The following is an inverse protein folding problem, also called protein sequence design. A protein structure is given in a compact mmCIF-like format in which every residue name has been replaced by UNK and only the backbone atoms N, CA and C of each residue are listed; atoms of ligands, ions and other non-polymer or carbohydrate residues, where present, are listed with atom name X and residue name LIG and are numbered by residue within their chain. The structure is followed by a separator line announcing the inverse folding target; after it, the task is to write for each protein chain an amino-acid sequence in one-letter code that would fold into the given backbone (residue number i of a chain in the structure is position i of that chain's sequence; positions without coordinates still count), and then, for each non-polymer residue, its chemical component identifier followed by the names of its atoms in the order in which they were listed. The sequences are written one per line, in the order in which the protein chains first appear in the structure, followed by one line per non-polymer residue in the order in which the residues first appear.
data_IF_620471566644
#
_entry.id   IF_620471566644
#
_cell.length_a   1.000
_cell.length_b   1.000
_cell.length_c   1.000
_cell.angle_alpha   90.00
_cell.angle_beta   90.00
_cell.angle_gamma   90.00
#
_symmetry.space_group_name_H-M   'P 1'
#
loop_
_entity.id
_entity.type
_entity.pdbx_description
1 polymer ?
#
# COMPACT_ATOMS: atom_id res chain seq x y z
N UNK A 1 -30.96 5.11 18.08
CA UNK A 1 -29.09 5.18 17.14
C UNK A 1 -29.39 5.07 15.83
N UNK A 2 -29.39 5.71 14.97
CA UNK A 2 -29.34 5.92 13.52
C UNK A 2 -27.77 6.19 13.05
N UNK A 3 -27.17 5.04 12.60
CA UNK A 3 -25.70 5.20 11.98
C UNK A 3 -25.63 5.70 10.84
N UNK A 4 -25.42 6.90 9.96
CA UNK A 4 -25.02 7.30 9.05
C UNK A 4 -23.56 6.47 8.68
N UNK A 5 -23.61 5.53 7.38
CA UNK A 5 -22.48 5.75 6.41
C UNK A 5 -22.23 7.06 6.18
N UNK A 6 -21.08 7.24 6.55
CA UNK A 6 -20.22 8.09 5.51
C UNK A 6 -19.73 7.53 4.24
N UNK A 7 -20.68 7.75 2.95
CA UNK A 7 -20.26 7.56 1.66
C UNK A 7 -19.42 8.90 1.55
N UNK A 8 -18.13 8.38 0.68
CA UNK A 8 -17.11 9.80 0.10
C UNK A 8 -17.61 9.76 -0.76
N UNK A 9 -18.50 10.46 -0.99
CA UNK A 9 -18.89 10.82 -2.20
C UNK A 9 -18.18 12.25 -2.86
N UNK A 10 -17.50 11.93 -3.73
CA UNK A 10 -16.42 13.13 -3.95
C UNK A 10 -17.04 14.25 -4.27
N UNK A 11 -17.27 15.55 -3.59
CA UNK A 11 -17.36 16.49 -3.95
C UNK A 11 -16.60 17.07 -5.06
N UNK A 12 -17.18 17.54 -5.67
CA UNK A 12 -16.13 18.99 -6.86
C UNK A 12 -15.07 19.21 -6.08
N UNK A 13 -13.66 19.14 -6.49
CA UNK A 13 -12.69 20.12 -6.14
C UNK A 13 -13.21 21.87 -6.07
N UNK A 14 -12.39 22.73 -5.23
CA UNK A 14 -12.36 24.19 -5.51
C UNK A 14 -11.47 24.17 -6.87
N UNK A 15 -11.74 24.87 -7.95
CA UNK A 15 -11.26 25.46 -9.29
C UNK A 15 -10.35 26.51 -8.92
N UNK A 16 -9.92 27.55 -7.90
CA UNK A 16 -9.26 28.03 -7.97
C UNK A 16 -8.16 27.87 -6.82
N UNK A 17 -7.75 26.61 -6.47
CA UNK A 17 -6.72 26.24 -5.84
C UNK A 17 -5.88 25.25 -5.86
N UNK A 18 -4.67 25.58 -5.76
CA UNK A 18 -3.70 24.32 -6.81
C UNK A 18 -4.07 22.76 -6.42
N UNK A 19 -3.79 21.73 -6.85
CA UNK A 19 -4.30 20.53 -6.26
C UNK A 19 -2.64 20.50 -5.24
N UNK A 20 -2.81 19.95 -3.83
CA UNK A 20 -2.26 19.74 -3.14
C UNK A 20 -1.06 18.44 -3.39
N UNK A 21 -0.03 18.13 -3.50
CA UNK A 21 0.89 17.26 -3.46
C UNK A 21 1.67 17.32 -2.62
N UNK A 22 1.37 15.71 -1.33
CA UNK A 22 1.88 14.90 -0.68
C UNK A 22 3.15 13.92 -0.63
N UNK A 23 3.50 14.25 -1.66
CA UNK A 23 4.57 13.15 -2.48
C UNK A 23 4.16 11.51 -2.62
N UNK A 24 2.84 11.58 -2.54
CA UNK A 24 2.20 10.16 -3.10
C UNK A 24 1.24 10.56 -4.96
N UNK A 25 1.08 9.50 -5.49
CA UNK A 25 0.42 9.76 -6.71
C UNK A 25 1.25 10.96 -7.60
N UNK A 26 1.99 11.20 -8.15
CA UNK A 26 3.05 12.10 -8.55
C UNK A 26 2.19 12.03 -9.86
N UNK A 27 2.52 10.95 -10.78
CA UNK A 27 1.58 10.71 -12.40
C UNK A 27 -0.14 11.78 -12.18
N UNK A 28 -0.42 11.79 -11.69
CA UNK A 28 -2.01 12.17 -11.24
C UNK A 28 -1.78 13.34 -10.57
N UNK A 29 -0.89 13.94 -9.59
CA UNK A 29 -0.81 15.63 -9.25
C UNK A 29 -0.35 16.19 -10.68
N UNK A 30 0.37 15.48 -11.01
CA UNK A 30 1.47 16.52 -12.11
C UNK A 30 0.54 16.51 -13.67
N UNK A 31 -0.98 15.67 -14.03
CA UNK A 31 -1.94 16.21 -14.84
C UNK A 31 -2.45 16.86 -14.33
N UNK A 32 -3.08 17.23 -13.22
CA UNK A 32 -3.49 18.04 -12.95
C UNK A 32 -3.01 19.27 -12.47
N UNK A 33 -1.81 19.08 -12.05
CA UNK A 33 -1.11 20.87 -12.24
C UNK A 33 -0.96 21.49 -13.20
N UNK A 34 -0.18 20.99 -14.24
CA UNK A 34 -0.39 21.02 -15.40
C UNK A 34 -1.18 21.98 -15.74
N UNK A 35 -2.74 21.35 -16.29
CA UNK A 35 -4.39 21.66 -16.90
C UNK A 35 -4.52 22.81 -15.59
N UNK A 36 -4.12 22.74 -14.33
CA UNK A 36 -4.31 24.06 -13.33
C UNK A 36 -3.60 25.24 -13.96
N UNK A 37 -2.20 25.14 -13.77
CA UNK A 37 -1.40 26.43 -14.16
C UNK A 37 -2.29 26.86 -15.82
N UNK A 38 -1.75 26.02 -16.96
CA UNK A 38 -2.00 25.99 -18.00
C UNK A 38 -4.20 26.76 -18.08
N UNK A 39 -4.69 26.92 -17.24
CA UNK A 39 -6.21 27.45 -17.26
C UNK A 39 -5.88 28.96 -16.56
N UNK A 40 -4.78 28.88 -15.88
CA UNK A 40 -4.73 30.81 -15.50
C UNK A 40 -3.77 31.32 -16.23
N UNK A 41 -2.92 31.14 -16.82
CA UNK A 41 -1.86 31.77 -17.34
C UNK A 41 -0.79 30.26 -17.90
N UNK A 42 -1.26 30.68 -19.53
CA UNK A 42 -0.27 29.51 -20.13
C UNK A 42 1.05 30.31 -20.08
N UNK A 43 1.41 31.22 -20.08
CA UNK A 43 3.17 32.31 -20.12
C UNK A 43 3.66 31.93 -18.92
N UNK A 44 2.94 31.68 -17.67
CA UNK A 44 3.19 30.74 -16.67
C UNK A 44 3.95 29.07 -16.44
N UNK A 45 3.18 28.47 -17.41
CA UNK A 45 3.34 27.46 -18.15
C UNK A 45 4.68 27.22 -18.93
N UNK A 46 4.56 27.95 -19.23
CA UNK A 46 5.85 28.60 -20.82
C UNK A 46 7.52 28.16 -20.12
N UNK A 47 7.23 29.67 -18.67
CA UNK A 47 8.21 29.74 -17.68
C UNK A 47 8.86 27.83 -17.02
N UNK A 48 7.84 27.50 -16.96
CA UNK A 48 8.02 26.19 -16.06
C UNK A 48 8.67 25.59 -16.44
N UNK A 49 8.37 25.30 -17.95
CA UNK A 49 9.44 24.13 -18.95
C UNK A 49 10.67 24.82 -19.49
N UNK A 50 10.50 25.83 -19.80
CA UNK A 50 11.38 26.79 -20.11
C UNK A 50 12.64 27.76 -19.39
N UNK A 51 12.29 27.88 -18.36
CA UNK A 51 13.19 28.65 -17.70
C UNK A 51 12.63 30.00 -17.59
N UNK A 52 13.27 31.02 -16.58
CA UNK A 52 12.82 32.41 -16.37
C UNK A 52 13.42 33.18 -17.48
N UNK A 53 12.53 33.93 -17.63
CA UNK A 53 12.86 35.20 -18.92
C UNK A 53 14.05 35.71 -18.61
N UNK A 54 15.05 35.86 -18.89
CA UNK A 54 16.61 36.91 -18.28
C UNK A 54 16.19 38.53 -19.51
N UNK A 55 15.81 39.27 -18.93
CA UNK A 55 16.02 40.65 -19.45
C UNK A 55 17.31 41.18 -20.22
N UNK A 56 17.34 40.95 -21.72
CA UNK A 56 18.57 41.60 -22.04
C UNK A 56 18.71 42.70 -23.36
N UNK A 57 19.84 43.18 -23.65
CA UNK A 57 19.51 44.07 -24.85
C UNK A 57 20.77 43.73 -25.35
N UNK A 58 20.75 43.88 -26.91
CA UNK A 58 21.60 44.21 -27.90
C UNK A 58 22.72 45.32 -28.16
N UNK A 59 23.85 44.72 -28.02
CA UNK A 59 25.45 45.30 -27.76
C UNK A 59 26.24 44.61 -29.37
N UNK A 60 25.73 45.45 -30.20
CA UNK A 60 27.21 44.37 -31.80
C UNK A 60 26.92 43.30 -32.00
N UNK A 61 25.24 43.37 -31.95
CA UNK A 61 24.76 41.96 -32.40
C UNK A 61 24.88 41.11 -31.80
N UNK A 62 25.45 40.79 -30.00
CA UNK A 62 25.37 40.42 -29.03
C UNK A 62 24.21 40.57 -27.94
N UNK A 63 23.63 39.53 -27.51
CA UNK A 63 22.46 39.71 -26.40
C UNK A 63 23.28 39.59 -25.14
N UNK A 64 23.42 40.75 -24.34
CA UNK A 64 24.03 41.02 -22.92
C UNK A 64 22.53 41.17 -21.90
N UNK A 65 23.04 40.26 -20.57
CA UNK A 65 21.66 40.83 -19.76
C UNK A 65 21.91 42.01 -19.14
N UNK A 66 20.52 43.17 -18.83
CA UNK A 66 20.23 44.28 -18.87
C UNK A 66 20.67 44.13 -17.04
N UNK A 67 20.67 44.92 -16.49
CA UNK A 67 20.88 45.32 -15.05
C UNK A 67 19.29 45.85 -14.88
N UNK A 68 19.23 45.33 -13.68
CA UNK A 68 17.42 45.46 -13.03
C UNK A 68 17.25 46.68 -12.78
N UNK A 69 18.17 48.08 -12.92
CA UNK A 69 18.14 49.24 -12.95
C UNK A 69 17.79 50.26 -14.35
N UNK A 70 17.79 48.98 -15.36
CA UNK A 70 17.31 49.58 -16.82
C UNK A 70 16.88 48.43 -17.44
N UNK A 71 15.79 47.20 -16.37
CA UNK A 71 14.36 47.06 -17.11
C UNK A 71 13.23 47.81 -17.32
N UNK A 72 12.26 47.69 -18.18
CA UNK A 72 11.25 48.21 -18.44
C UNK A 72 10.19 47.41 -17.80
N UNK A 73 8.67 48.61 -18.62
CA UNK A 73 7.70 47.73 -17.97
C UNK A 73 7.51 46.17 -18.21
N UNK A 74 8.16 45.87 -19.81
CA UNK A 74 7.47 44.29 -20.43
C UNK A 74 8.60 43.50 -19.18
N UNK A 75 9.91 43.10 -19.33
CA UNK A 75 10.96 42.84 -18.46
C UNK A 75 10.55 42.55 -17.35
N UNK A 76 10.36 43.49 -16.43
CA UNK A 76 9.56 43.50 -14.99
C UNK A 76 8.37 42.32 -15.24
N UNK A 77 7.20 42.46 -16.41
CA UNK A 77 6.08 41.90 -15.83
C UNK A 77 6.49 40.31 -16.60
N UNK A 78 7.55 40.09 -17.46
CA UNK A 78 8.17 38.80 -17.55
C UNK A 78 9.12 38.00 -16.86
N UNK A 79 9.55 38.73 -15.79
CA UNK A 79 10.37 38.09 -14.54
C UNK A 79 9.37 37.97 -13.91
N UNK A 80 8.33 38.33 -13.18
CA UNK A 80 7.63 38.48 -12.67
C UNK A 80 6.43 37.05 -12.49
N UNK A 81 6.63 36.56 -14.32
CA UNK A 81 5.57 35.28 -14.09
C UNK A 81 6.81 34.02 -13.58
N UNK A 82 7.89 33.97 -13.37
CA UNK A 82 8.79 33.30 -12.46
C UNK A 82 8.71 33.35 -10.94
N UNK A 83 8.22 34.43 -10.35
CA UNK A 83 8.03 34.07 -9.24
C UNK A 83 6.02 33.96 -9.02
N UNK A 84 5.11 34.24 -9.96
CA UNK A 84 3.89 33.67 -10.06
C UNK A 84 4.25 32.53 -10.27
N UNK A 85 4.51 31.50 -10.78
CA UNK A 85 5.10 29.96 -11.28
C UNK A 85 5.64 29.44 -10.26
N UNK A 86 6.54 29.98 -9.19
CA UNK A 86 7.09 29.48 -7.89
C UNK A 86 5.99 29.88 -6.86
N UNK A 87 5.34 30.59 -7.03
CA UNK A 87 4.05 30.88 -5.69
C UNK A 87 3.09 29.54 -6.02
N UNK A 88 2.59 29.59 -6.88
CA UNK A 88 1.72 28.45 -7.65
C UNK A 88 1.89 27.04 -7.19
N UNK A 89 3.07 27.09 -7.48
CA UNK A 89 3.72 25.70 -6.92
C UNK A 89 4.01 25.62 -5.49
N UNK A 90 4.50 26.13 -4.96
CA UNK A 90 4.98 26.46 -3.26
C UNK A 90 3.12 26.17 -2.45
N UNK A 91 2.37 26.38 -3.26
CA UNK A 91 0.73 26.67 -2.74
C UNK A 91 0.60 25.42 -3.28
N UNK A 92 0.99 24.66 -3.58
CA UNK A 92 0.41 23.35 -4.08
C UNK A 92 1.39 21.86 -3.49
N UNK A 93 1.94 22.59 -2.36
CA UNK A 93 3.21 21.45 -1.60
C UNK A 93 2.87 21.07 -0.55
N UNK A 94 2.80 20.22 0.13
CA UNK A 94 2.92 20.10 1.85
C UNK A 94 3.60 20.27 2.04
N UNK A 95 4.39 20.82 3.36
CA UNK A 95 5.56 20.78 4.38
C UNK A 95 6.83 20.14 3.85
N UNK A 96 6.70 18.78 3.89
CA UNK A 96 7.60 17.83 3.71
C UNK A 96 8.11 18.34 1.90
N UNK A 97 7.43 18.35 0.70
CA UNK A 97 7.68 18.32 -0.60
C UNK A 97 8.26 19.82 -0.52
N UNK A 98 7.81 20.99 0.49
CA UNK A 98 8.40 22.14 0.31
C UNK A 98 9.79 22.26 0.13
N UNK A 99 9.75 21.73 2.03
CA UNK A 99 11.33 21.77 2.44
C UNK A 99 12.12 20.90 1.50
N UNK A 100 12.15 19.70 0.69
CA UNK A 100 12.79 19.78 -0.59
C UNK A 100 13.29 20.33 -1.41
N UNK A 101 12.81 21.31 -1.98
CA UNK A 101 12.57 21.90 -3.38
C UNK A 101 12.84 23.55 -2.80
N UNK A 102 12.83 24.16 -1.63
CA UNK A 102 12.49 24.86 -1.36
C UNK A 102 14.15 25.91 -1.29
N UNK A 103 14.81 25.23 -1.74
CA UNK A 103 16.21 25.97 -2.16
C UNK A 103 16.60 26.01 -3.57
N UNK A 104 15.60 26.00 -4.43
CA UNK A 104 15.93 26.34 -5.87
C UNK A 104 15.16 27.36 -5.95
N UNK A 105 16.14 28.35 -7.15
CA UNK A 105 15.43 29.31 -7.27
C UNK A 105 14.95 29.91 -8.13
N UNK A 106 14.24 28.89 -9.21
CA UNK A 106 13.16 29.09 -10.73
C UNK A 106 12.02 28.09 -10.34
N UNK A 107 11.43 28.43 -11.04
CA UNK A 107 10.19 27.16 -11.16
C UNK A 107 10.47 26.24 -11.72
N UNK A 108 11.28 26.52 -12.81
CA UNK A 108 11.94 25.33 -13.85
C UNK A 108 12.69 24.72 -12.85
N UNK A 109 13.56 24.92 -11.88
CA UNK A 109 14.66 23.83 -11.43
C UNK A 109 13.68 22.99 -9.97
N UNK A 110 12.42 23.91 -9.28
CA UNK A 110 11.28 23.34 -8.58
C UNK A 110 10.76 21.92 -9.28
N UNK A 111 9.80 22.59 -10.65
CA UNK A 111 9.40 21.62 -11.12
C UNK A 111 10.26 19.91 -11.79
N UNK A 112 11.64 20.51 -12.42
CA UNK A 112 12.23 19.54 -12.72
C UNK A 112 13.01 18.46 -11.67
N UNK A 113 13.23 19.32 -10.42
CA UNK A 113 13.87 18.29 -9.18
C UNK A 113 12.05 17.26 -9.04
N UNK A 114 11.19 17.90 -8.94
CA UNK A 114 10.05 17.33 -8.72
C UNK A 114 9.36 16.18 -9.82
N UNK A 115 9.59 16.07 -10.79
CA UNK A 115 9.91 15.46 -12.14
C UNK A 115 10.66 14.32 -11.51
N UNK A 116 11.96 14.34 -11.46
CA UNK A 116 13.25 13.36 -11.06
C UNK A 116 12.92 12.49 -9.77
N UNK A 117 12.29 13.38 -9.06
CA UNK A 117 12.40 12.61 -7.53
C UNK A 117 11.49 11.86 -7.44
N UNK A 118 10.16 12.06 -8.18
CA UNK A 118 9.15 11.50 -7.82
C UNK A 118 8.76 10.73 -9.21
N UNK A 119 8.80 10.41 -10.29
CA UNK A 119 8.55 10.00 -11.58
C UNK A 119 9.52 8.64 -11.84
N UNK A 120 10.52 8.85 -10.89
CA UNK A 120 11.50 7.63 -11.12
C UNK A 120 10.88 6.42 -9.97
N UNK A 121 10.52 7.14 -8.73
CA UNK A 121 9.93 6.18 -7.65
C UNK A 121 8.22 5.66 -8.39
N UNK A 122 7.60 6.89 -8.77
CA UNK A 122 6.53 6.12 -9.27
C UNK A 122 6.32 5.34 -10.79
N UNK A 123 7.43 5.31 -11.60
CA UNK A 123 7.60 4.20 -12.54
C UNK A 123 8.52 3.24 -11.80
N UNK A 124 8.99 2.90 -10.45
CA UNK A 124 9.53 1.51 -10.26
C UNK A 124 8.10 1.31 -9.19
N UNK A 125 7.36 1.95 -8.83
CA UNK A 125 6.21 1.44 -8.29
C UNK A 125 5.54 0.74 -9.37
N UNK A 126 4.88 1.60 -10.25
CA UNK A 126 3.97 1.51 -10.92
C UNK A 126 4.47 -0.74 -11.82
N UNK A 127 6.23 -0.39 -12.29
CA UNK A 127 6.62 -1.77 -12.78
C UNK A 127 6.30 -2.81 -11.38
N UNK A 128 7.07 -2.57 -10.33
CA UNK A 128 6.14 -3.30 -9.65
C UNK A 128 4.64 -4.21 -9.13
N UNK A 129 4.16 -2.88 -9.66
CA UNK A 129 2.47 -3.58 -9.51
C UNK A 129 2.11 -4.25 -10.54
N UNK A 130 2.45 -3.76 -11.90
CA UNK A 130 2.37 -4.37 -13.01
C UNK A 130 3.05 -5.86 -13.31
N UNK A 131 4.16 -5.97 -12.87
CA UNK A 131 4.62 -7.11 -12.56
C UNK A 131 3.66 -8.26 -11.83
N UNK A 132 3.66 -7.45 -10.39
CA UNK A 132 2.52 -8.62 -9.53
C UNK A 132 1.10 -8.85 -9.62
N UNK A 133 0.74 -7.83 -10.99
CA UNK A 133 -0.71 -8.03 -11.27
C UNK A 133 -0.47 -8.95 -12.57
N UNK A 134 0.55 -9.42 -13.64
CA UNK A 134 0.61 -10.25 -14.11
C UNK A 134 0.67 -11.37 -13.44
N UNK A 135 1.58 -11.78 -13.00
CA UNK A 135 1.96 -12.28 -11.75
C UNK A 135 0.15 -13.41 -11.31
N UNK A 136 -0.50 -12.49 -10.71
CA UNK A 136 -1.55 -12.63 -10.35
C UNK A 136 -2.56 -13.21 -11.48
N UNK A 137 -2.55 -12.53 -12.44
CA UNK A 137 -3.53 -13.10 -13.79
C UNK A 137 -2.67 -14.17 -14.29
N UNK A 138 -1.90 -14.79 -14.19
CA UNK A 138 -1.46 -15.88 -14.63
C UNK A 138 -1.41 -16.62 -13.40
N UNK A 139 -1.61 -16.75 -12.39
CA UNK A 139 -1.27 -17.64 -11.46
C UNK A 139 -2.39 -18.87 -11.77
N UNK A 140 -1.26 -19.61 -11.37
CA UNK A 140 -1.94 -21.34 -11.69
C UNK A 140 -1.55 -22.18 -10.56
N UNK A 141 -1.76 -23.39 -10.53
CA UNK A 141 -1.39 -24.62 -9.21
C UNK A 141 -0.51 -25.39 -10.18
N UNK A 142 0.78 -25.33 -9.38
CA UNK A 142 1.85 -26.39 -10.16
C UNK A 142 1.64 -27.76 -10.20
N UNK A 143 2.10 -28.21 -11.29
CA UNK A 143 1.58 -29.92 -11.06
C UNK A 143 2.32 -30.98 -10.03
N UNK A 144 2.92 -30.31 -8.78
CA UNK A 144 3.70 -30.75 -8.02
C UNK A 144 3.43 -30.13 -6.57
N UNK A 145 2.38 -29.00 -6.96
CA UNK A 145 2.33 -28.17 -5.34
C UNK A 145 1.54 -28.73 -4.74
N UNK A 146 1.07 -27.92 -3.46
CA UNK A 146 0.09 -28.53 -2.59
C UNK A 146 -0.42 -27.26 -2.32
N UNK A 147 -1.96 -27.42 -2.00
CA UNK A 147 -2.69 -26.37 -1.66
C UNK A 147 -2.21 -25.47 -0.94
N UNK A 148 -1.63 -26.16 0.05
CA UNK A 148 -1.02 -24.97 1.24
C UNK A 148 0.15 -23.93 0.82
N UNK A 149 1.50 -24.49 -0.27
CA UNK A 149 1.90 -23.94 -1.04
C UNK A 149 1.43 -22.75 -2.24
N UNK A 150 0.48 -23.44 -2.62
CA UNK A 150 -0.09 -22.86 -3.77
C UNK A 150 -0.80 -21.70 -2.99
N UNK A 151 -1.74 -21.62 -2.09
CA UNK A 151 -2.00 -20.81 -1.45
C UNK A 151 -0.89 -19.21 -0.68
N UNK A 152 0.42 -20.22 0.09
CA UNK A 152 1.31 -19.51 0.05
C UNK A 152 1.92 -18.20 -0.92
N UNK A 153 2.10 -18.99 -2.18
CA UNK A 153 2.73 -18.52 -3.36
C UNK A 153 1.38 -17.48 -3.77
N UNK A 154 0.03 -17.50 -3.53
CA UNK A 154 -1.09 -16.41 -3.64
C UNK A 154 -0.94 -15.56 -2.80
N UNK A 155 -1.08 -15.58 -1.28
CA UNK A 155 -1.11 -14.78 -0.47
C UNK A 155 0.05 -13.48 -0.67
N UNK A 156 1.37 -14.29 -1.02
CA UNK A 156 2.22 -13.31 -1.06
C UNK A 156 2.26 -12.31 -2.35
N UNK A 157 1.74 -12.64 -3.60
CA UNK A 157 1.30 -11.72 -4.67
C UNK A 157 0.07 -10.66 -3.93
N UNK A 158 -1.08 -11.50 -3.40
CA UNK A 158 -1.79 -10.29 -3.03
C UNK A 158 -1.43 -9.43 -2.29
N UNK A 159 -0.31 -9.87 -0.60
CA UNK A 159 0.20 -9.05 0.09
C UNK A 159 1.14 -7.95 -0.67
N UNK A 160 2.25 -8.25 -1.30
CA UNK A 160 2.60 -7.37 -2.33
C UNK A 160 1.81 -6.35 -3.19
N UNK A 161 0.75 -6.28 -3.71
CA UNK A 161 -0.59 -5.49 -4.36
C UNK A 161 -0.74 -4.50 -3.57
N UNK A 162 -1.03 -5.22 -2.25
CA UNK A 162 -2.00 -4.43 -1.36
C UNK A 162 -1.08 -3.61 -0.27
N UNK A 163 0.12 -3.76 -0.23
CA UNK A 163 1.61 -3.27 0.17
C UNK A 163 1.47 -2.10 -1.12
N UNK A 164 1.14 -1.99 -2.17
CA UNK A 164 1.57 -1.37 -3.19
C UNK A 164 0.38 -0.40 -3.81
N UNK A 165 -0.75 -0.47 -2.92
CA UNK A 165 -2.23 -0.12 -2.55
C UNK A 165 -3.12 -0.45 -3.90
N UNK A 166 -2.67 -1.58 -4.60
CA UNK A 166 -4.14 -2.14 -5.85
C UNK A 166 -4.43 -3.60 -4.24
N UNK A 167 -5.60 -3.66 -4.39
CA UNK A 167 -6.53 -4.92 -3.80
C UNK A 167 -7.50 -5.46 -4.69
N UNK A 168 -7.74 -6.45 -4.14
CA UNK A 168 -9.22 -6.94 -4.40
C UNK A 168 -10.04 -7.52 -3.60
N UNK A 169 -11.48 -7.47 -4.39
CA UNK A 169 -12.30 -8.20 -3.13
C UNK A 169 -11.82 -9.65 -2.80
N UNK A 170 -12.54 -9.80 -1.54
CA UNK A 170 -12.85 -11.22 -1.41
C UNK A 170 -13.62 -12.05 -2.48
N UNK A 171 -14.40 -11.99 -2.58
CA UNK A 171 -14.73 -12.44 -3.95
C UNK A 171 -14.07 -12.55 -5.11
N UNK A 172 -13.21 -11.83 -4.99
CA UNK A 172 -12.73 -12.04 -6.73
C UNK A 172 -10.91 -13.00 -6.09
N UNK A 173 -10.80 -12.81 -5.17
CA UNK A 173 -9.43 -13.99 -4.64
C UNK A 173 -10.24 -15.20 -4.84
N UNK A 174 -11.51 -15.30 -4.45
CA UNK A 174 -12.11 -16.37 -4.35
C UNK A 174 -11.96 -17.58 -5.14
N UNK A 175 -12.78 -16.76 -6.44
CA UNK A 175 -12.91 -17.03 -8.01
C UNK A 175 -11.34 -17.23 -8.21
N UNK A 176 -10.57 -16.69 -8.37
CA UNK A 176 -9.09 -16.36 -8.86
C UNK A 176 -8.80 -17.77 -8.19
N UNK A 177 -8.55 -18.20 -7.45
CA UNK A 177 -8.74 -19.75 -6.17
C UNK A 177 -8.95 -20.42 -7.32
N UNK A 178 -10.19 -20.66 -7.17
CA UNK A 178 -11.36 -21.63 -7.56
C UNK A 178 -10.64 -21.83 -9.11
N UNK A 179 -10.19 -20.78 -9.60
CA UNK A 179 -9.75 -21.03 -11.21
C UNK A 179 -8.72 -21.00 -11.78
N UNK A 180 -7.64 -21.48 -10.86
CA UNK A 180 -6.46 -21.09 -10.62
C UNK A 180 -5.73 -23.16 -10.41
N UNK A 181 -7.11 -23.85 -10.02
CA UNK A 181 -6.87 -25.36 -9.55
C UNK A 181 -6.70 -26.28 -10.69
N UNK A 182 -6.12 -27.25 -11.61
CA UNK A 182 -5.93 -28.37 -12.19
C UNK A 182 -7.10 -28.57 -12.43
N UNK A 183 -7.30 -29.64 -13.65
CA UNK A 183 -8.41 -30.10 -14.04
C UNK A 183 -9.19 -31.33 -13.09
N UNK A 184 -8.24 -31.62 -12.45
CA UNK A 184 -8.41 -32.90 -11.74
C UNK A 184 -9.17 -32.36 -10.39
N UNK A 185 -9.29 -31.05 -10.29
CA UNK A 185 -10.56 -30.80 -9.05
C UNK A 185 -11.64 -30.07 -9.61
N UNK A 186 -11.72 -30.20 -11.09
CA UNK A 186 -12.96 -29.52 -11.69
C UNK A 186 -14.56 -30.33 -10.68
N UNK A 187 -14.26 -31.50 -10.70
CA UNK A 187 -15.83 -32.00 -9.78
C UNK A 187 -16.12 -31.34 -8.20
N UNK A 188 -14.99 -30.95 -7.69
CA UNK A 188 -15.08 -30.21 -6.63
C UNK A 188 -15.08 -28.53 -6.57
N UNK A 189 -14.62 -27.70 -7.55
CA UNK A 189 -15.10 -26.39 -8.11
C UNK A 189 -16.48 -26.68 -8.20
N UNK A 190 -17.04 -27.03 -9.23
CA UNK A 190 -18.74 -27.16 -9.47
C UNK A 190 -19.22 -27.57 -8.11
N UNK A 191 -19.03 -28.64 -7.44
CA UNK A 191 -20.13 -28.47 -6.21
C UNK A 191 -19.51 -27.19 -5.27
N UNK A 192 -18.41 -26.24 -5.09
CA UNK A 192 -18.72 -25.04 -4.35
C UNK A 192 -18.81 -24.44 -5.08
N UNK A 193 -19.39 -24.34 -6.53
CA UNK A 193 -19.84 -23.17 -7.04
C UNK A 193 -21.42 -23.40 -6.90
N UNK A 194 -22.04 -24.57 -6.85
CA UNK A 194 -23.49 -24.94 -6.86
C UNK A 194 -23.27 -24.76 -5.60
N UNK A 195 -23.01 -25.32 -4.59
CA UNK A 195 -23.56 -25.00 -2.83
C UNK A 195 -23.29 -23.99 -2.51
N UNK A 196 -22.33 -22.68 -3.08
CA UNK A 196 -22.33 -21.81 -1.76
C UNK A 196 -21.96 -20.37 -3.34
N UNK A 197 -22.22 -19.16 -1.84
CA UNK A 197 -22.74 -18.12 -3.08
C UNK A 197 -20.50 -17.18 -2.81
N UNK A 198 -20.41 -17.72 -3.50
CA UNK A 198 -18.74 -17.06 -3.95
C UNK A 198 -18.72 -15.53 -3.21
N UNK A 199 -19.39 -14.70 -3.50
CA UNK A 199 -19.35 -13.35 -2.90
C UNK A 199 -19.40 -13.17 -1.44
N UNK A 200 -19.86 -13.84 -0.95
CA UNK A 200 -19.67 -13.98 0.80
C UNK A 200 -18.97 -15.01 1.35
N UNK A 201 -18.52 -15.87 0.70
CA UNK A 201 -17.76 -17.11 0.94
C UNK A 201 -15.98 -16.76 1.58
N UNK A 202 -15.52 -16.72 2.92
CA UNK A 202 -14.65 -16.20 3.19
C UNK A 202 -13.53 -17.46 2.59
N UNK A 203 -12.09 -16.76 2.10
CA UNK A 203 -11.09 -17.10 1.15
C UNK A 203 -11.03 -18.34 2.43
N UNK A 204 -10.79 -17.95 3.72
CA UNK A 204 -10.13 -19.24 5.13
C UNK A 204 -10.97 -20.71 4.72
N UNK A 205 -12.39 -20.13 4.74
CA UNK A 205 -13.32 -21.34 5.07
C UNK A 205 -13.07 -22.19 3.19
N UNK A 206 -12.63 -21.73 2.07
CA UNK A 206 -12.26 -21.99 1.14
C UNK A 206 -10.98 -23.30 1.12
N UNK A 207 -10.11 -22.57 1.74
CA UNK A 207 -8.99 -22.92 2.09
C UNK A 207 -8.70 -24.42 2.82
N UNK A 208 -9.58 -24.19 3.91
CA UNK A 208 -9.84 -25.08 4.66
C UNK A 208 -10.60 -26.21 4.01
N UNK A 209 -11.47 -26.06 2.51
CA UNK A 209 -12.58 -27.35 2.09
C UNK A 209 -11.48 -27.84 0.99
N UNK A 210 -10.60 -26.90 0.33
CA UNK A 210 -9.38 -27.74 -0.16
C UNK A 210 -9.02 -28.40 0.62
N UNK A 211 -8.22 -27.95 1.57
CA UNK A 211 -7.16 -28.87 2.44
C UNK A 211 -7.54 -29.60 2.66
N UNK A 212 -8.80 -30.05 3.22
CA UNK A 212 -9.75 -31.42 3.67
C UNK A 212 -9.58 -32.40 2.53
N UNK A 213 -10.01 -31.32 1.02
CA UNK A 213 -10.33 -32.53 -0.63
C UNK A 213 -8.54 -33.16 -0.36
N UNK A 214 -7.44 -32.58 -0.47
CA UNK A 214 -6.34 -33.15 -0.78
C UNK A 214 -5.86 -34.30 -0.20
N UNK A 215 -6.61 -34.06 1.18
CA UNK A 215 -6.21 -35.06 1.84
C UNK A 215 -6.81 -36.26 1.79
N UNK A 216 -7.95 -36.07 1.52
CA UNK A 216 -8.74 -37.42 1.02
C UNK A 216 -8.47 -38.01 -0.10
N UNK A 217 -7.84 -36.91 -1.47
CA UNK A 217 -7.51 -37.68 -2.45
C UNK A 217 -6.32 -38.70 -2.06
N UNK A 218 -5.74 -38.13 -1.18
CA UNK A 218 -4.03 -38.79 -1.43
C UNK A 218 -4.50 -40.02 -0.60
N UNK A 219 -5.33 -40.20 0.44
CA UNK A 219 -5.96 -41.73 0.87
C UNK A 219 -6.07 -42.44 0.00
N UNK A 220 -7.55 -41.86 -1.05
CA UNK A 220 -7.95 -42.43 -1.82
C UNK A 220 -6.94 -43.43 -2.82
N UNK A 221 -5.75 -42.24 -2.85
CA UNK A 221 -4.61 -42.51 -4.49
C UNK A 221 -3.62 -44.05 -3.38
N UNK A 222 -3.18 -43.90 -1.89
CA UNK A 222 -2.54 -44.41 -1.01
C UNK A 222 -3.45 -46.31 -1.05
N UNK A 223 -4.53 -45.82 -0.73
CA UNK A 223 -5.78 -47.50 -1.11
C UNK A 223 -5.85 -47.88 -2.04
N UNK A 224 -6.02 -47.34 -3.42
CA UNK A 224 -6.12 -47.79 -4.79
C UNK A 224 -4.43 -48.50 -4.51
N UNK A 225 -3.42 -47.30 -4.45
CA UNK A 225 -1.76 -47.76 -4.66
C UNK A 225 -1.87 -49.07 -4.02
N UNK A 226 -2.08 -49.37 -2.90
CA UNK A 226 -2.04 -50.75 -1.87
C UNK A 226 -2.95 -51.73 -2.61
N UNK A 227 -4.26 -51.71 -3.04
CA UNK A 227 -5.06 -52.62 -4.11
C UNK A 227 -4.46 -52.98 -4.91
N UNK A 228 -3.85 -52.24 -5.62
CA UNK A 228 -3.08 -52.85 -7.02
C UNK A 228 -2.05 -53.54 -6.83
N UNK A 229 -0.83 -52.62 -5.73
CA UNK A 229 -0.17 -53.85 -5.62
C UNK A 229 -0.64 -55.33 -4.59
N UNK A 230 -1.63 -55.32 -3.86
CA UNK A 230 -2.53 -56.84 -3.39
C UNK A 230 -2.85 -57.23 -4.75
N UNK A 231 -3.05 -57.34 -5.65
CA UNK A 231 -3.82 -57.94 -6.83
C UNK A 231 -2.68 -58.12 -7.55
N UNK A 232 -1.44 -57.41 -7.80
CA UNK A 232 -0.75 -58.02 -8.15
C UNK A 232 0.69 -58.92 -7.68
N UNK A 233 0.40 -58.45 -6.53
CA UNK A 233 0.75 -60.07 -5.46
C UNK A 233 0.41 -60.69 -5.74
N UNK A 234 -1.07 -60.86 -5.42
CA UNK A 234 -2.21 -62.10 -6.18
C UNK A 234 -2.02 -62.55 -7.45
N UNK A 235 -1.64 -61.62 -7.88
CA UNK A 235 -1.40 -62.65 -9.54
C UNK A 235 -0.04 -63.60 -9.53
N UNK A 236 1.08 -62.64 -9.08
CA UNK A 236 2.32 -63.83 -8.44
C UNK A 236 2.09 -64.70 -8.47
N UNK A 237 1.07 -65.08 -6.36
CA UNK A 237 0.88 -65.89 -5.83
C UNK A 237 -0.30 -66.42 -6.20
N UNK A 238 -0.41 -67.37 -7.30
CA UNK A 238 -1.69 -68.39 -7.13
C UNK A 238 -1.32 -69.78 -7.16
N UNK A 239 -1.19 -69.94 -5.37
CA UNK A 239 -1.68 -71.49 -4.95
C UNK A 239 -2.21 -70.40 -3.81
N UNK A 240 -3.29 -70.96 -3.28
CA UNK A 240 -3.99 -71.11 -2.53
C UNK A 240 -4.58 -69.90 -1.27
N UNK A 241 -6.08 -69.78 -1.55
CA UNK A 241 -6.55 -69.37 -0.45
C UNK A 241 -6.60 -68.01 0.57
N UNK A 242 -8.11 -68.28 0.61
CA UNK A 242 -8.86 -67.01 1.60
C UNK A 242 -8.69 -66.76 2.70
N UNK A 243 -8.34 -65.07 3.24
CA UNK A 243 -9.59 -65.01 4.30
C UNK A 243 -9.25 -63.30 4.49
N UNK A 244 -10.57 -63.19 4.64
CA UNK A 244 -10.79 -61.88 5.44
C UNK A 244 -10.58 -60.98 6.36
N UNK A 245 -10.53 -59.71 6.21
CA UNK A 245 -10.51 -58.91 7.43
C UNK A 245 -11.01 -57.57 7.09
N UNK A 246 -11.82 -56.79 8.09
CA UNK A 246 -12.05 -55.65 8.43
C UNK A 246 -11.45 -54.65 9.12
N UNK A 247 -10.95 -53.76 9.17
CA UNK A 247 -12.01 -52.51 9.94
C UNK A 247 -11.50 -51.07 9.51
N UNK A 248 -12.58 -50.16 9.46
CA UNK A 248 -11.92 -48.77 9.02
C UNK A 248 -12.87 -47.95 10.05
N UNK A 249 -12.37 -47.46 11.34
CA UNK A 249 -12.81 -46.67 12.04
C UNK A 249 -11.74 -45.49 12.51
N UNK A 250 -11.05 -44.33 11.93
CA UNK A 250 -10.11 -44.00 12.19
C UNK A 250 -9.86 -42.24 11.39
N UNK A 251 -11.66 -41.54 11.47
CA UNK A 251 -11.97 -39.90 10.78
C UNK A 251 -12.16 -39.19 11.84
N UNK A 252 -12.03 -39.13 12.74
CA UNK A 252 -12.38 -38.32 14.01
C UNK A 252 -10.58 -37.74 14.46
N UNK A 253 -9.54 -37.91 14.62
CA UNK A 253 -8.39 -36.77 14.92
C UNK A 253 -8.16 -36.53 13.35
N UNK A 254 -8.14 -36.88 12.54
CA UNK A 254 -7.46 -36.07 11.68
C UNK A 254 -7.81 -34.81 11.60
N UNK A 255 -9.18 -34.34 11.61
CA UNK A 255 -9.44 -33.33 10.98
C UNK A 255 -9.35 -31.87 12.35
N UNK A 256 -8.73 -32.66 13.81
CA UNK A 256 -8.54 -31.79 14.33
C UNK A 256 -7.03 -31.64 14.29
N UNK A 257 -6.07 -32.35 14.11
CA UNK A 257 -4.69 -32.18 13.10
C UNK A 257 -4.68 -30.82 12.52
N UNK A 258 -5.67 -31.48 11.51
CA UNK A 258 -5.81 -30.27 10.03
C UNK A 258 -6.29 -29.21 10.64
N UNK A 259 -7.25 -28.24 11.85
CA UNK A 259 -7.21 -27.53 12.14
C UNK A 259 -6.36 -26.78 13.13
N UNK A 260 -5.16 -28.11 13.55
CA UNK A 260 -3.86 -27.45 14.40
C UNK A 260 -3.01 -27.19 13.69
N UNK A 261 -2.99 -27.59 12.04
CA UNK A 261 -1.94 -27.46 11.13
C UNK A 261 -2.19 -25.91 10.52
N UNK A 262 -3.28 -25.96 10.21
CA UNK A 262 -3.83 -24.85 9.47
C UNK A 262 -3.69 -23.31 10.64
N UNK A 263 -4.39 -23.54 12.03
CA UNK A 263 -3.54 -22.47 13.59
C UNK A 263 -2.13 -22.25 13.03
N UNK A 264 -1.33 -23.32 13.25
CA UNK A 264 -0.01 -23.22 12.77
C UNK A 264 0.60 -22.25 11.58
N UNK A 265 -0.37 -22.66 10.36
CA UNK A 265 0.38 -21.61 9.48
C UNK A 265 -0.38 -20.53 9.48
N UNK A 266 -1.35 -20.15 10.00
CA UNK A 266 -1.87 -18.13 10.16
C UNK A 266 -0.80 -17.95 10.94
N UNK A 267 -0.18 -18.65 12.18
CA UNK A 267 0.50 -17.88 13.20
C UNK A 267 2.13 -17.41 12.33
N UNK A 268 2.23 -18.48 11.47
CA UNK A 268 4.15 -17.63 10.70
C UNK A 268 3.41 -16.89 9.79
N UNK A 269 2.03 -16.78 9.33
CA UNK A 269 2.17 -15.18 8.60
C UNK A 269 1.58 -13.71 9.04
N UNK A 270 1.52 -13.59 10.22
CA UNK A 270 1.30 -12.29 10.87
C UNK A 270 2.66 -12.02 10.47
N UNK A 271 2.18 -10.49 9.56
CA UNK A 271 3.33 -9.86 9.90
C UNK A 271 3.99 -9.01 11.05
N UNK A 272 4.54 -9.49 11.33
CA UNK A 272 5.45 -8.85 13.15
C UNK A 272 5.83 -7.49 12.65
N UNK A 273 4.79 -6.81 12.84
CA UNK A 273 4.83 -5.29 13.19
C UNK A 273 6.03 -5.11 14.39
N UNK A 274 7.03 -5.33 14.66
CA UNK A 274 7.75 -5.43 15.40
C UNK A 274 7.66 -3.58 15.78
N UNK A 275 7.05 -3.27 16.45
CA UNK A 275 7.29 -1.95 16.77
C UNK A 275 8.65 -1.71 17.60
N UNK A 276 9.67 -1.16 16.77
CA UNK A 276 10.90 -0.90 17.46
C UNK A 276 10.80 0.27 18.57
N UNK A 277 10.34 0.00 19.77
CA UNK A 277 10.70 0.85 20.65
C UNK A 277 12.16 0.72 21.04
N UNK A 278 12.81 1.34 20.65
CA UNK A 278 14.75 1.91 21.37
C UNK A 278 14.32 2.14 22.60
N UNK A 279 14.26 1.01 23.69
CA UNK A 279 14.96 1.66 24.88
C UNK A 279 16.45 1.48 25.29
N UNK A 280 16.98 2.43 25.53
CA UNK A 280 17.85 2.63 26.41
C UNK A 280 18.66 4.21 26.62
N UNK A 281 18.52 4.99 27.26
CA UNK A 281 19.10 5.91 27.48
C UNK A 281 18.61 6.44 28.92
N UNK A 282 19.04 6.97 29.86
CA UNK A 282 18.67 7.68 30.81
C UNK A 282 17.81 7.32 32.03
N UNK A 283 17.92 6.47 32.69
CA UNK A 283 17.26 6.15 33.98
C UNK A 283 18.40 6.16 35.33
N UNK A 284 19.14 7.21 35.61
CA UNK A 284 19.94 7.78 36.56
C UNK A 284 19.92 8.64 36.94
N UNK A 285 18.68 9.01 37.80
CA UNK A 285 18.69 9.99 39.11
C UNK A 285 16.96 10.22 39.10
N UNK A 286 16.66 9.26 40.48
CA UNK A 286 15.72 9.55 41.19
C UNK A 286 15.56 8.52 42.59
N UNK A 287 16.64 8.83 43.55
CA UNK A 287 16.34 8.88 44.27
C UNK A 287 17.22 9.63 45.21
N UNK A 288 17.10 11.14 45.19
CA UNK A 288 16.70 12.43 46.21
C UNK A 288 16.11 13.23 46.28
N UNK A 289 14.84 13.17 46.65
CA UNK A 289 14.05 14.33 47.73
C UNK A 289 12.54 14.74 47.84
N UNK A 290 12.46 13.50 48.90
CA UNK A 290 11.65 13.82 49.84
C UNK A 290 11.95 13.75 51.09
N UNK A 291 12.36 15.24 51.19
CA UNK A 291 12.44 16.10 52.19
C UNK A 291 12.01 17.78 52.00
N UNK A 292 11.42 18.69 52.56
CA UNK A 292 11.60 20.28 52.53
C UNK A 292 10.14 20.47 51.66
N UNK A 293 8.97 20.20 51.88
CA UNK A 293 7.77 21.22 52.07
C UNK A 293 7.21 20.85 53.00
N UNK A 294 7.75 21.37 54.14
CA UNK A 294 6.24 22.31 55.49
C UNK A 294 7.38 22.87 56.00
N UNK A 295 6.78 24.01 56.42
CA UNK A 295 7.60 25.57 56.73
C UNK A 295 6.74 26.68 55.23
N UNK A 296 6.55 27.55 55.00
CA UNK A 296 5.87 28.25 56.12
C UNK A 296 4.30 28.46 55.05
N UNK A 297 3.25 28.87 55.85
CA UNK A 297 2.39 29.16 56.01
C UNK A 297 2.69 30.84 56.56
N UNK A 298 2.33 31.88 55.63
CA UNK A 298 1.98 33.48 56.35
C UNK A 298 1.97 34.65 55.56
N UNK A 299 1.27 34.92 55.36
CA UNK A 299 1.25 37.00 54.73
C UNK A 299 1.45 37.33 53.47
N UNK A 300 0.71 37.86 52.31
CA UNK A 300 0.10 38.97 53.30
C UNK A 300 -0.90 39.49 52.55
N UNK A 301 -1.95 40.12 52.86
CA UNK A 301 -3.27 40.62 52.50
C UNK A 301 -2.67 41.96 51.67
N UNK A 302 -2.90 42.85 50.38
CA UNK A 302 -3.84 43.80 49.95
C UNK A 302 -4.01 43.83 48.44
N UNK A 303 -5.07 44.41 48.27
CA UNK A 303 -5.64 44.61 46.76
C UNK A 303 -4.80 46.15 46.65
N UNK A 304 -4.76 46.25 44.91
CA UNK A 304 -4.60 47.35 44.33
C UNK A 304 -6.14 47.86 43.45
N UNK A 305 -6.54 49.27 43.96
CA UNK A 305 -7.91 49.18 43.10
C UNK A 305 -7.50 50.82 42.14
N UNK A 306 -7.40 50.56 41.12
CA UNK A 306 -7.92 52.31 40.07
C UNK A 306 -7.72 52.98 40.85
N UNK A 307 -7.61 54.72 40.23
CA UNK A 307 -7.37 55.24 38.73
C UNK A 307 -6.63 56.06 38.75
N UNK A 308 -7.16 57.60 37.64
CA UNK A 308 -6.40 58.02 37.15
C UNK A 308 -5.99 59.72 37.83
N UNK A 309 -4.69 60.31 37.33
CA UNK A 309 -4.75 62.02 36.56
C UNK A 309 -3.49 62.56 35.91
N UNK A 310 -3.92 63.46 35.23
CA UNK A 310 -3.28 64.50 34.20
C UNK A 310 -1.42 65.22 35.26
N UNK A 311 -0.64 65.35 34.10
CA UNK A 311 -0.73 66.42 34.05
C UNK A 311 0.32 66.73 33.00
#
# INVERSE_FOLDING_TARGET
MATQFGSTLSKGQFTNRPPLFNGTNYTYWKAKMRIFIQAQDYDVWSIIINGPYIPTHIVDNIAIPKLEKDWDNNDKKRVQLNAKAMNVLYCALDTNEFNRISTYISAKEIWDRLEVTHEDTNQVKEFKINMLVHKYELFKMEPSETITCMFTRFTDIINGLKSLGKTYSNSDLVRKVLRSLPCTWEAKVTAIQEAKDLNTLPLEKLLRSLMTHELTMKQYTEKESQRRKVIAFKFTAHKKNDSSSSEDEEEGDEEEALVRKFKRFLRKKKPSYKKRFTSNAFDKEKGKKKRKRQSLVTNARNPVTLEPTAH
#
